data_IF_876962731752
#
_entry.id   IF_876962731752
#
_cell.length_a   1.000
_cell.length_b   1.000
_cell.length_c   1.000
_cell.angle_alpha   90.00
_cell.angle_beta   90.00
_cell.angle_gamma   90.00
#
_symmetry.space_group_name_H-M   'P 1'
#
loop_
_entity.id
_entity.type
_entity.pdbx_description
1 polymer ?
#
# COMPACT_ATOMS: atom_id res chain seq x y z
N UNK A 1 -2.84 4.07 -22.01
CA UNK A 1 -3.22 4.19 -20.49
C UNK A 1 -2.60 5.66 -20.57
N UNK A 2 -3.83 6.36 -20.05
CA UNK A 2 -3.47 7.96 -19.98
C UNK A 2 -2.55 8.57 -18.83
N UNK A 3 -0.89 8.74 -19.49
CA UNK A 3 0.11 9.50 -18.63
C UNK A 3 -0.58 11.37 -18.14
N UNK A 4 -0.04 11.10 -17.08
CA UNK A 4 -0.51 12.34 -16.28
C UNK A 4 0.93 11.95 -15.52
N UNK A 5 1.62 13.20 -16.73
CA UNK A 5 3.36 13.16 -16.07
C UNK A 5 3.25 14.46 -15.84
N UNK A 6 3.88 14.93 -14.39
CA UNK A 6 4.38 15.88 -13.68
C UNK A 6 6.36 15.56 -13.77
N UNK A 7 6.94 16.91 -14.84
CA UNK A 7 7.85 16.98 -15.61
C UNK A 7 8.88 17.03 -14.37
N UNK A 8 9.98 16.77 -14.31
CA UNK A 8 10.80 17.06 -13.43
C UNK A 8 10.78 16.60 -12.26
N UNK A 9 9.51 15.72 -11.76
CA UNK A 9 9.18 16.00 -10.00
C UNK A 9 9.93 14.26 -9.37
N UNK A 10 10.16 13.32 -10.41
CA UNK A 10 11.29 12.00 -10.25
C UNK A 10 12.57 12.62 -9.75
N UNK A 11 13.14 13.06 -11.19
CA UNK A 11 14.30 13.64 -10.70
C UNK A 11 14.45 14.41 -9.26
N UNK A 12 13.73 15.51 -9.27
CA UNK A 12 14.21 16.18 -7.90
C UNK A 12 13.62 15.42 -6.44
N UNK A 13 12.34 14.45 -6.36
CA UNK A 13 12.60 13.44 -5.71
C UNK A 13 13.65 12.28 -5.24
N UNK A 14 14.49 12.00 -6.12
CA UNK A 14 14.70 10.56 -6.06
C UNK A 14 16.75 11.75 -6.03
N UNK A 15 16.95 12.35 -6.32
CA UNK A 15 18.52 13.03 -6.77
C UNK A 15 18.56 14.60 -6.38
N UNK A 16 17.36 14.65 -5.64
CA UNK A 16 17.89 16.32 -5.03
C UNK A 16 18.11 17.38 -6.52
N UNK A 17 18.22 16.76 -7.58
CA UNK A 17 18.33 18.11 -8.43
C UNK A 17 17.59 17.59 -9.96
N UNK A 18 16.98 18.80 -10.44
CA UNK A 18 15.78 18.53 -11.45
C UNK A 18 16.51 18.57 -12.44
N UNK A 19 17.60 18.13 -12.97
CA UNK A 19 18.68 17.66 -13.89
C UNK A 19 18.99 16.48 -14.04
N UNK A 20 19.02 16.07 -12.55
CA UNK A 20 19.63 14.56 -12.77
C UNK A 20 18.48 13.63 -13.70
N UNK A 21 19.37 12.63 -14.35
CA UNK A 21 19.20 11.58 -15.64
C UNK A 21 18.78 10.19 -14.78
N UNK A 22 17.36 10.08 -14.95
CA UNK A 22 16.91 9.65 -14.36
C UNK A 22 16.78 8.04 -15.39
N UNK A 23 17.35 7.16 -15.22
CA UNK A 23 17.79 6.28 -16.19
C UNK A 23 16.33 5.08 -16.49
N UNK A 24 15.93 5.03 -17.26
CA UNK A 24 14.32 4.69 -18.14
C UNK A 24 14.57 3.17 -17.78
N UNK A 25 13.67 2.22 -17.38
CA UNK A 25 13.62 1.19 -17.54
C UNK A 25 13.92 0.02 -19.12
N UNK A 26 13.52 1.17 -20.33
CA UNK A 26 14.02 0.25 -21.61
C UNK A 26 15.73 0.47 -21.74
N UNK A 27 16.69 0.57 -20.64
CA UNK A 27 17.85 0.68 -20.78
C UNK A 27 18.54 -0.45 -19.52
N UNK A 28 17.53 -1.91 -19.67
CA UNK A 28 17.48 -2.91 -18.82
C UNK A 28 17.38 -3.98 -20.06
N UNK A 29 17.71 -4.88 -19.93
CA UNK A 29 17.92 -6.17 -20.74
C UNK A 29 16.18 -6.61 -20.54
N UNK A 30 15.13 -6.86 -20.98
CA UNK A 30 13.65 -7.33 -20.99
C UNK A 30 13.81 -8.31 -19.66
N UNK A 31 14.66 -9.48 -19.82
CA UNK A 31 14.47 -10.57 -18.91
C UNK A 31 14.71 -10.01 -17.71
N UNK A 32 15.20 -8.87 -17.35
CA UNK A 32 15.56 -8.42 -15.76
C UNK A 32 14.79 -7.15 -15.08
N UNK A 33 13.74 -7.17 -16.28
CA UNK A 33 12.70 -6.25 -15.62
C UNK A 33 11.61 -6.84 -14.90
N UNK A 34 10.86 -6.34 -14.05
CA UNK A 34 9.85 -6.48 -13.13
C UNK A 34 8.49 -6.04 -14.14
N UNK A 35 7.40 -6.79 -13.79
CA UNK A 35 6.63 -6.28 -14.76
C UNK A 35 5.60 -4.87 -14.38
N UNK A 36 5.93 -3.81 -15.54
CA UNK A 36 6.18 -2.42 -14.84
C UNK A 36 4.52 -1.93 -15.12
N UNK A 37 3.52 -2.22 -15.44
CA UNK A 37 1.85 -2.36 -15.59
C UNK A 37 1.40 -2.78 -13.65
N UNK A 38 2.16 -3.88 -12.82
CA UNK A 38 1.57 -4.01 -11.39
C UNK A 38 2.35 -2.81 -10.74
N UNK A 39 3.56 -2.81 -10.76
CA UNK A 39 4.19 -1.77 -9.97
C UNK A 39 4.02 -0.39 -10.01
N UNK A 40 3.24 -0.08 -11.54
CA UNK A 40 2.70 1.42 -11.82
C UNK A 40 1.26 1.16 -10.98
N UNK A 41 0.48 0.72 -11.31
CA UNK A 41 -0.78 0.66 -10.70
C UNK A 41 -0.48 0.46 -8.56
N UNK A 42 0.10 -0.10 -8.57
CA UNK A 42 0.44 -0.80 -6.88
C UNK A 42 0.86 1.46 -6.37
N UNK A 43 1.99 1.45 -7.37
CA UNK A 43 2.52 2.84 -6.82
C UNK A 43 1.28 3.88 -6.69
N UNK A 44 0.35 4.49 -7.88
CA UNK A 44 -0.52 4.96 -7.72
C UNK A 44 -1.59 4.70 -6.93
N UNK A 45 -1.73 3.42 -6.33
CA UNK A 45 -2.87 3.18 -4.88
C UNK A 45 -2.02 3.48 -4.19
N UNK A 46 -0.84 3.02 -4.14
CA UNK A 46 -0.03 3.95 -2.57
C UNK A 46 -0.19 5.31 -2.10
N UNK A 47 0.18 6.30 -3.45
CA UNK A 47 0.26 7.32 -3.38
C UNK A 47 -0.92 8.20 -3.50
N UNK A 48 -2.38 7.82 -3.80
CA UNK A 48 -2.94 8.29 -4.44
C UNK A 48 -3.77 7.65 -2.62
N UNK A 49 -3.70 6.81 -2.21
CA UNK A 49 -4.34 6.63 -0.90
C UNK A 49 -3.71 7.39 0.12
N UNK A 50 -2.25 7.13 0.04
CA UNK A 50 -1.66 8.04 0.98
C UNK A 50 -1.57 9.71 0.86
N UNK A 51 -1.84 10.37 -0.04
CA UNK A 51 -2.29 11.57 -0.36
C UNK A 51 -3.76 11.82 0.33
N UNK A 52 -4.53 11.22 -0.19
CA UNK A 52 -5.96 11.35 0.42
C UNK A 52 -6.40 11.30 2.16
N UNK A 53 -5.37 10.83 2.21
CA UNK A 53 -5.56 10.35 4.32
C UNK A 53 -4.92 11.56 4.79
N UNK A 54 -3.90 11.98 4.38
CA UNK A 54 -3.06 12.52 4.71
C UNK A 54 -4.06 14.07 4.82
N UNK A 55 -4.50 13.94 3.16
CA UNK A 55 -5.06 15.66 3.17
C UNK A 55 -6.45 15.57 4.07
N UNK A 56 -7.23 14.34 4.06
CA UNK A 56 -8.48 14.46 5.22
C UNK A 56 -7.89 14.62 6.82
N UNK A 57 -6.47 13.72 6.96
CA UNK A 57 -6.03 14.64 8.12
C UNK A 57 -6.02 15.86 8.67
N UNK A 58 -4.92 16.39 7.67
CA UNK A 58 -4.53 18.09 7.97
C UNK A 58 -5.57 18.61 7.96
N UNK A 59 -6.97 18.60 6.91
CA UNK A 59 -8.46 18.97 7.17
C UNK A 59 -8.81 19.08 8.37
N UNK A 60 -8.74 17.87 9.16
CA UNK A 60 -9.77 17.36 10.28
C UNK A 60 -8.56 18.21 11.26
N UNK A 61 -7.36 18.26 11.57
CA UNK A 61 -6.80 19.17 12.30
C UNK A 61 -6.92 20.57 12.34
N UNK A 62 -6.82 21.06 10.62
CA UNK A 62 -7.44 22.50 10.65
C UNK A 62 -8.71 23.26 10.97
N UNK A 63 -9.42 22.11 11.08
CA UNK A 63 -10.49 22.38 11.27
C UNK A 63 -10.70 22.65 12.87
N UNK A 64 -9.92 21.41 13.40
CA UNK A 64 -10.32 21.44 14.77
C UNK A 64 -9.69 22.68 15.71
N UNK A 65 -8.67 23.07 14.71
CA UNK A 65 -7.76 24.32 15.63
C UNK A 65 -8.40 25.81 15.00
N UNK A 66 -8.99 25.97 14.07
CA UNK A 66 -9.93 26.85 13.74
C UNK A 66 -11.32 26.83 14.08
N UNK A 67 -11.87 26.19 15.00
CA UNK A 67 -12.79 25.72 15.81
C UNK A 67 -12.38 25.82 17.06
N UNK A 68 -11.57 26.29 17.39
CA UNK A 68 -10.74 26.41 18.75
C UNK A 68 -11.14 24.83 19.73
N UNK A 69 -10.83 24.22 19.04
CA UNK A 69 -10.23 22.69 19.60
C UNK A 69 -11.97 22.04 19.39
N UNK A 70 -13.03 22.48 19.00
CA UNK A 70 -14.40 21.92 18.81
C UNK A 70 -14.20 20.99 17.43
N UNK A 71 -14.65 19.93 17.74
CA UNK A 71 -14.89 18.65 16.62
C UNK A 71 -15.53 19.10 15.39
N UNK A 72 -15.04 18.67 14.27
CA UNK A 72 -16.00 19.08 13.39
C UNK A 72 -17.00 18.06 13.21
N UNK A 73 -18.86 18.69 13.00
CA UNK A 73 -19.54 17.53 12.84
C UNK A 73 -20.00 17.52 11.45
N UNK A 74 -19.18 17.73 10.53
CA UNK A 74 -19.37 17.58 8.96
C UNK A 74 -19.25 16.08 8.28
N UNK A 75 -20.31 15.58 8.48
CA UNK A 75 -20.76 13.79 8.08
C UNK A 75 -19.74 13.31 6.86
N UNK A 76 -19.46 14.31 5.76
CA UNK A 76 -18.77 13.27 4.64
C UNK A 76 -17.23 13.61 5.55
N UNK A 77 -16.51 14.29 6.40
CA UNK A 77 -15.67 14.64 6.63
C UNK A 77 -15.58 13.03 7.88
N UNK A 78 -16.05 13.07 8.57
CA UNK A 78 -16.28 11.95 9.38
C UNK A 78 -16.13 10.53 9.08
N UNK A 79 -17.19 10.33 7.45
CA UNK A 79 -16.97 9.19 6.95
C UNK A 79 -15.48 8.96 6.20
N UNK A 80 -14.89 10.16 5.72
CA UNK A 80 -13.68 10.40 5.43
C UNK A 80 -12.67 9.61 6.10
N UNK A 81 -12.63 10.20 7.32
CA UNK A 81 -11.83 9.98 8.38
C UNK A 81 -11.83 8.23 8.96
N UNK A 82 -13.69 7.90 9.20
CA UNK A 82 -13.58 6.55 9.17
C UNK A 82 -13.09 5.33 8.17
N UNK A 83 -13.14 6.07 6.82
CA UNK A 83 -13.01 5.08 6.18
C UNK A 83 -11.18 5.30 5.62
N UNK A 84 -10.52 6.25 6.13
CA UNK A 84 -9.42 6.35 6.19
C UNK A 84 -8.27 5.05 7.01
N UNK A 85 -8.56 4.80 8.13
CA UNK A 85 -8.60 3.05 8.86
C UNK A 85 -8.12 1.79 7.68
N UNK A 86 -9.40 1.66 7.18
CA UNK A 86 -9.08 0.25 5.83
C UNK A 86 -8.30 0.95 4.80
N UNK A 87 -8.16 2.44 4.55
CA UNK A 87 -7.66 2.60 2.79
C UNK A 87 -6.11 2.63 3.76
N UNK A 88 -5.73 2.90 4.83
CA UNK A 88 -4.28 3.14 4.88
C UNK A 88 -3.25 1.57 5.34
N UNK A 89 -4.54 0.81 5.47
CA UNK A 89 -4.27 -0.76 5.17
C UNK A 89 -3.92 -1.03 3.91
N UNK A 90 -4.59 -0.34 2.92
CA UNK A 90 -4.64 -0.98 1.09
C UNK A 90 -3.61 -0.09 0.83
N UNK A 91 -3.71 1.06 1.45
CA UNK A 91 -2.07 1.71 0.98
C UNK A 91 -0.55 1.13 1.59
N UNK A 92 -0.58 0.47 2.47
CA UNK A 92 0.42 -0.48 2.99
C UNK A 92 0.60 -1.53 1.95
N UNK A 93 -0.47 -2.04 2.11
CA UNK A 93 -0.22 -3.67 0.99
C UNK A 93 0.00 -3.17 -0.94
N UNK A 94 -0.46 -1.79 -1.02
CA UNK A 94 0.09 -1.61 -1.97
C UNK A 94 1.59 -1.08 -2.03
N UNK A 95 2.36 -0.89 -0.95
CA UNK A 95 3.44 -0.21 -0.94
C UNK A 95 4.27 -1.39 -0.79
N UNK A 96 3.95 -2.71 -0.47
CA UNK A 96 4.52 -4.09 -0.50
C UNK A 96 4.73 -3.98 -1.89
N UNK A 97 3.38 -4.17 -2.17
CA UNK A 97 3.53 -4.96 -3.73
C UNK A 97 4.61 -3.77 -4.80
N UNK A 98 5.10 -2.46 -4.51
CA UNK A 98 5.89 -1.96 -5.38
C UNK A 98 7.40 -2.19 -5.17
N UNK A 99 7.40 -2.36 -3.57
CA UNK A 99 8.39 -3.17 -3.65
C UNK A 99 9.11 -4.68 -4.03
N UNK A 100 8.33 -5.26 -3.79
CA UNK A 100 8.19 -6.75 -3.73
C UNK A 100 8.17 -7.17 -5.18
N UNK A 101 7.98 -6.51 -5.75
CA UNK A 101 6.89 -6.95 -7.33
C UNK A 101 8.05 -6.03 -8.03
N UNK A 102 8.18 -5.18 -7.48
CA UNK A 102 9.58 -4.31 -8.24
C UNK A 102 10.81 -4.76 -8.33
N UNK A 103 11.45 -5.75 -7.28
CA UNK A 103 12.33 -6.61 -7.05
C UNK A 103 12.59 -7.15 -8.05
N UNK A 104 11.28 -8.23 -8.21
CA UNK A 104 11.42 -9.20 -9.54
C UNK A 104 11.79 -8.95 -10.78
N UNK A 105 13.04 -10.01 -11.31
CA UNK A 105 13.01 -11.34 -11.04
C UNK A 105 14.29 -12.01 -10.08
N UNK A 106 14.98 -10.64 -8.88
CA UNK A 106 15.62 -10.93 -8.22
C UNK A 106 15.28 -11.21 -6.99
N UNK A 107 16.17 -11.97 -5.91
CA UNK A 107 15.93 -12.12 -4.56
C UNK A 107 17.51 -10.82 -4.56
N UNK A 108 18.17 -11.37 -4.49
CA UNK A 108 19.59 -10.68 -4.66
C UNK A 108 20.03 -10.02 -5.96
N UNK A 109 19.71 -8.76 -6.29
CA UNK A 109 20.24 -7.83 -7.31
C UNK A 109 21.46 -8.43 -7.85
N UNK A 110 21.75 -9.18 -8.75
CA UNK A 110 22.50 -9.39 -9.72
C UNK A 110 23.16 -11.12 -9.20
N UNK A 111 22.92 -11.62 -8.20
CA UNK A 111 23.40 -12.70 -7.51
C UNK A 111 22.48 -13.54 -7.49
N UNK A 112 21.10 -13.92 -7.47
CA UNK A 112 19.82 -15.21 -7.09
C UNK A 112 18.85 -14.97 -7.72
N UNK A 113 18.28 -15.31 -8.15
CA UNK A 113 17.28 -15.12 -9.13
C UNK A 113 15.72 -15.85 -8.49
N UNK A 114 14.96 -15.21 -8.50
CA UNK A 114 13.45 -15.95 -7.59
C UNK A 114 13.44 -17.60 -8.13
N UNK A 115 13.59 -17.49 -9.93
CA UNK A 115 13.35 -18.92 -9.96
C UNK A 115 14.28 -20.25 -10.01
N UNK A 116 15.47 -19.55 -9.28
CA UNK A 116 16.42 -20.51 -8.62
C UNK A 116 16.30 -21.05 -7.72
N UNK A 117 15.79 -19.68 -6.62
CA UNK A 117 15.62 -20.30 -4.86
C UNK A 117 14.12 -21.34 -4.95
N UNK A 118 13.28 -21.11 -5.95
CA UNK A 118 12.29 -22.24 -5.77
C UNK A 118 12.47 -23.46 -5.55
N UNK A 119 12.48 -24.05 -4.40
CA UNK A 119 12.35 -25.65 -4.49
C UNK A 119 11.29 -26.65 -5.18
N UNK A 120 11.65 -27.46 -6.13
CA UNK A 120 10.19 -28.53 -5.91
C UNK A 120 10.10 -29.50 -4.44
N UNK A 121 9.37 -28.72 -3.96
CA UNK A 121 8.99 -29.78 -2.64
C UNK A 121 7.58 -30.71 -2.70
N UNK A 122 7.63 -31.83 -2.89
CA UNK A 122 6.38 -32.46 -3.11
C UNK A 122 4.81 -32.19 -2.51
N UNK A 123 4.73 -31.37 -1.33
CA UNK A 123 3.81 -30.95 -0.14
C UNK A 123 3.62 -29.40 -0.91
N UNK A 124 3.96 -28.64 -1.55
CA UNK A 124 4.04 -27.24 -1.60
C UNK A 124 2.47 -26.69 -1.86
N UNK A 125 1.23 -27.17 -2.25
CA UNK A 125 0.49 -27.23 -2.88
C UNK A 125 -1.10 -27.07 -1.33
N UNK A 126 -0.93 -28.05 -0.86
CA UNK A 126 -1.24 -28.78 0.32
C UNK A 126 -1.06 -27.84 1.41
N UNK A 127 0.11 -27.29 1.60
CA UNK A 127 1.22 -26.63 3.03
C UNK A 127 0.25 -25.39 2.47
N UNK A 128 0.16 -24.82 1.60
CA UNK A 128 -0.19 -23.54 1.27
C UNK A 128 -1.72 -23.06 1.37
N UNK A 129 -2.20 -24.10 1.10
CA UNK A 129 -3.91 -23.83 1.18
C UNK A 129 -3.93 -24.53 2.85
N UNK A 130 -3.45 -25.32 4.22
CA UNK A 130 -3.41 -25.29 5.43
C UNK A 130 -3.07 -23.79 5.88
N UNK A 131 -1.58 -23.07 5.53
CA UNK A 131 -1.81 -21.63 5.85
C UNK A 131 -2.51 -20.97 5.49
N UNK A 132 -3.07 -20.85 4.63
CA UNK A 132 -4.47 -20.17 3.84
C UNK A 132 -5.39 -19.89 4.68
N UNK A 133 -5.67 -21.04 4.94
CA UNK A 133 -7.37 -21.86 5.66
C UNK A 133 -7.03 -21.18 7.06
N UNK A 134 -5.48 -21.24 8.31
CA UNK A 134 -5.49 -20.91 9.31
C UNK A 134 -5.16 -19.41 9.24
N UNK A 135 -5.07 -18.56 8.36
CA UNK A 135 -4.78 -17.09 8.28
C UNK A 135 -6.84 -16.69 8.17
N UNK A 136 -6.98 -17.20 7.10
CA UNK A 136 -8.17 -16.82 7.10
C UNK A 136 -9.43 -17.16 8.14
N UNK A 137 -9.15 -18.29 8.81
CA UNK A 137 -9.84 -18.43 10.55
C UNK A 137 -9.16 -17.27 11.69
N UNK A 138 -8.11 -17.58 11.06
CA UNK A 138 -7.75 -16.26 12.36
C UNK A 138 -8.01 -14.81 12.31
N UNK A 139 -8.34 -14.28 10.99
CA UNK A 139 -9.19 -12.86 10.20
C UNK A 139 -10.54 -12.78 10.95
N UNK A 140 -10.88 -14.04 10.32
CA UNK A 140 -12.28 -13.57 10.37
C UNK A 140 -12.79 -13.73 12.02
N UNK A 141 -12.02 -14.72 13.34
CA UNK A 141 -12.35 -14.81 14.69
C UNK A 141 -11.84 -13.45 15.06
N UNK A 142 -10.78 -13.02 14.68
CA UNK A 142 -10.31 -11.44 14.98
C UNK A 142 -11.52 -10.29 14.76
N UNK A 143 -11.58 -10.38 13.61
CA UNK A 143 -12.67 -9.60 13.14
C UNK A 143 -13.91 -9.42 13.95
N UNK A 144 -14.13 -11.03 13.93
CA UNK A 144 -15.51 -11.20 14.68
C UNK A 144 -15.35 -10.75 16.22
N UNK A 145 -14.43 -10.96 17.27
CA UNK A 145 -14.07 -10.28 18.47
C UNK A 145 -13.85 -8.98 18.62
N UNK A 146 -13.01 -8.17 17.46
CA UNK A 146 -13.44 -6.56 17.52
C UNK A 146 -14.32 -6.22 17.44
N UNK A 147 -15.78 -7.11 16.77
CA UNK A 147 -16.99 -6.03 16.27
C UNK A 147 -17.67 -6.70 17.70
N UNK A 148 -17.35 -7.62 18.25
CA UNK A 148 -18.28 -7.93 19.28
C UNK A 148 -17.97 -7.13 20.73
N UNK A 149 -16.80 -6.76 20.69
CA UNK A 149 -15.97 -5.78 21.82
C UNK A 149 -16.48 -4.21 21.52
N UNK A 150 -16.53 -3.82 20.30
CA UNK A 150 -17.01 -2.87 19.72
C UNK A 150 -19.00 -2.81 20.52
N UNK A 151 -19.40 -3.44 19.79
CA UNK A 151 -20.65 -3.87 20.12
C UNK A 151 -21.03 -3.60 21.87
N UNK A 152 -20.28 -4.74 22.61
CA UNK A 152 -20.39 -4.68 24.29
C UNK A 152 -20.11 -2.84 24.25
N UNK A 153 -19.40 -2.74 23.86
CA UNK A 153 -18.68 -1.03 24.50
C UNK A 153 -19.59 -0.01 24.13
N UNK A 154 -20.05 -0.12 23.11
CA UNK A 154 -21.91 0.96 22.98
C UNK A 154 -22.48 0.71 23.72
N UNK A 155 -22.68 -0.48 24.20
CA UNK A 155 -23.91 -1.05 25.29
C UNK A 155 -23.52 -0.49 26.64
N UNK A 156 -22.50 -0.09 26.68
CA UNK A 156 -21.84 0.47 28.65
C UNK A 156 -22.00 1.81 28.41
N UNK A 157 -22.15 2.59 27.09
CA UNK A 157 -21.81 4.00 27.00
C UNK A 157 -23.16 4.66 26.88
#
# INVERSE_FOLDING_TARGET
>A
MGAIEIPKLLSLLAAFDPNAEVRGLDTFPSNDRPNPVLVHLSFDAMVGLGMLIGLAAALFWFLCIYRRGRVPAWRPLLWLIAISGPASVAAMEAGWFVTEFGRQPWIVYGILRTSEAATAAPALGPTFLVFFAIYIGLAATTARLLLLQAKRNRARA
#
